data_IF_533555535909
#
_entry.id   IF_533555535909
#
_cell.length_a   1.000
_cell.length_b   1.000
_cell.length_c   1.000
_cell.angle_alpha   90.00
_cell.angle_beta   90.00
_cell.angle_gamma   90.00
#
_symmetry.space_group_name_H-M   'P 1'
#
loop_
_entity.id
_entity.type
_entity.pdbx_description
1 polymer ?
#
# COMPACT_ATOMS: atom_id res chain seq x y z
N UNK A 1 -1.60 0.57 4.74
CA UNK A 1 -0.41 0.50 6.06
C UNK A 1 -1.17 1.05 6.96
N UNK A 2 -1.03 2.84 6.99
CA UNK A 2 -1.99 3.73 7.67
C UNK A 2 -3.16 3.43 8.14
N UNK A 3 -4.03 2.85 7.68
CA UNK A 3 -5.39 2.78 8.32
C UNK A 3 -4.89 1.62 9.10
N UNK A 4 -4.50 0.35 8.78
CA UNK A 4 -4.21 -0.58 9.54
C UNK A 4 -3.23 -0.16 11.29
N UNK A 5 -2.33 1.00 11.05
CA UNK A 5 -1.41 1.51 11.75
C UNK A 5 -2.22 2.52 12.72
N UNK A 6 -3.39 3.25 12.20
CA UNK A 6 -4.42 4.02 13.21
C UNK A 6 -5.38 3.43 13.50
N UNK A 7 -6.20 2.01 13.15
CA UNK A 7 -6.71 1.26 13.75
C UNK A 7 -7.18 1.33 15.29
N UNK A 8 -6.43 1.25 15.79
CA UNK A 8 -5.86 1.09 17.19
C UNK A 8 -6.42 2.60 17.85
N UNK A 9 -6.27 3.28 17.44
CA UNK A 9 -6.30 4.87 17.52
C UNK A 9 -4.77 5.12 18.59
N UNK A 10 -3.78 4.68 18.18
CA UNK A 10 -2.75 4.86 19.29
C UNK A 10 -2.45 6.85 19.23
N UNK A 11 -2.62 6.50 21.09
CA UNK A 11 -2.41 8.14 21.43
C UNK A 11 -1.02 8.74 21.86
N UNK A 12 0.33 8.29 21.66
CA UNK A 12 1.20 8.69 21.73
C UNK A 12 2.21 8.23 20.60
N UNK A 13 3.70 8.73 20.35
CA UNK A 13 4.07 8.03 19.60
C UNK A 13 4.97 6.82 19.63
N UNK A 14 5.45 5.95 20.94
CA UNK A 14 5.37 5.14 21.25
C UNK A 14 4.31 3.93 20.57
N UNK A 15 3.40 4.09 20.55
CA UNK A 15 2.12 3.36 20.92
C UNK A 15 2.37 3.21 19.35
N UNK A 16 1.88 4.34 17.76
CA UNK A 16 2.42 4.23 16.79
C UNK A 16 3.30 3.59 16.37
N UNK A 17 4.43 3.84 16.71
CA UNK A 17 5.75 3.01 16.19
C UNK A 17 5.54 1.54 16.64
N UNK A 18 4.66 1.07 17.10
CA UNK A 18 4.61 -0.40 17.49
C UNK A 18 3.21 -0.88 16.73
N UNK A 19 2.08 0.06 16.37
CA UNK A 19 1.55 -0.20 15.59
C UNK A 19 2.23 -0.52 14.17
N UNK A 20 3.16 0.50 13.54
CA UNK A 20 3.53 0.60 12.27
C UNK A 20 4.64 -1.03 12.21
N UNK A 21 5.57 -1.15 13.31
CA UNK A 21 5.97 -2.00 13.63
C UNK A 21 5.46 -3.97 13.38
N UNK A 22 4.27 -3.55 13.34
CA UNK A 22 3.08 -4.95 13.54
C UNK A 22 2.57 -4.70 12.45
N UNK A 23 2.23 -3.70 11.46
CA UNK A 23 1.64 -3.51 10.47
C UNK A 23 2.87 -4.02 9.33
N UNK A 24 3.75 -3.92 9.22
CA UNK A 24 5.03 -4.47 8.40
C UNK A 24 4.84 -5.64 8.45
N UNK A 25 5.43 -6.05 9.95
CA UNK A 25 5.61 -7.56 9.90
C UNK A 25 4.51 -8.33 9.70
N UNK A 26 3.32 -8.23 9.09
CA UNK A 26 2.51 -8.34 8.41
C UNK A 26 2.13 -8.49 7.41
N UNK A 27 3.13 -7.93 6.86
CA UNK A 27 2.91 -7.92 5.07
C UNK A 27 3.91 -9.14 4.26
N UNK A 28 2.59 -9.84 3.83
CA UNK A 28 3.14 -11.09 3.32
C UNK A 28 3.35 -10.92 1.83
N UNK A 29 4.71 -11.69 1.00
CA UNK A 29 5.12 -11.50 0.11
C UNK A 29 3.98 -12.02 -0.85
N UNK A 30 2.78 -12.84 -1.04
CA UNK A 30 1.73 -12.48 -1.68
C UNK A 30 0.48 -10.77 -2.32
N UNK A 31 1.28 -10.39 -1.24
CA UNK A 31 0.55 -8.97 -1.05
C UNK A 31 1.90 -7.84 -2.03
N UNK A 32 2.92 -8.16 -1.93
CA UNK A 32 3.96 -7.58 -2.82
C UNK A 32 3.81 -8.13 -4.28
N UNK A 33 3.69 -9.48 -4.29
CA UNK A 33 3.63 -9.88 -5.72
C UNK A 33 2.02 -9.00 -6.17
N UNK A 34 1.21 -8.81 -5.78
CA UNK A 34 0.19 -7.90 -6.05
C UNK A 34 0.44 -6.28 -6.06
N UNK A 35 1.28 -6.06 -5.66
CA UNK A 35 1.26 -4.86 -5.47
C UNK A 35 2.82 -5.03 -7.30
N UNK A 36 3.67 -5.22 -7.10
CA UNK A 36 4.23 -5.69 -8.75
C UNK A 36 3.08 -5.73 -9.77
N UNK A 37 2.33 -6.82 -9.99
CA UNK A 37 1.42 -7.49 -10.67
C UNK A 37 0.45 -5.68 -11.21
N UNK A 38 0.43 -4.99 -10.03
CA UNK A 38 -0.55 -4.34 -10.41
C UNK A 38 -0.04 -2.91 -10.91
N UNK A 39 1.31 -2.61 -10.81
CA UNK A 39 1.98 -1.94 -11.06
C UNK A 39 2.48 -1.71 -12.74
N UNK A 40 2.83 -3.59 -13.33
CA UNK A 40 2.63 -3.78 -14.51
C UNK A 40 1.75 -3.11 -15.34
N UNK A 41 0.27 -3.19 -14.91
CA UNK A 41 -0.68 -3.07 -15.47
C UNK A 41 -1.31 -1.43 -15.76
N UNK A 42 -0.64 -0.97 -14.59
CA UNK A 42 -0.26 0.69 -14.56
C UNK A 42 0.22 1.20 -15.64
N UNK A 43 1.51 0.75 -15.66
CA UNK A 43 2.13 1.35 -17.03
C UNK A 43 1.33 0.62 -18.44
N UNK A 44 0.94 -0.39 -18.61
CA UNK A 44 0.34 -1.33 -19.61
C UNK A 44 -0.87 -0.01 -19.81
N UNK A 45 -1.91 0.23 -19.03
CA UNK A 45 -2.93 1.44 -19.29
C UNK A 45 -2.13 2.81 -19.24
N UNK A 46 -1.14 3.61 -18.62
CA UNK A 46 -0.55 4.51 -19.31
C UNK A 46 -0.29 4.73 -20.42
N UNK A 47 0.23 3.83 -21.22
CA UNK A 47 0.37 3.11 -22.54
C UNK A 47 -0.49 4.00 -23.46
N UNK A 48 -1.61 2.72 -23.04
CA UNK A 48 -2.68 3.14 -24.07
C UNK A 48 -4.07 4.04 -23.75
N UNK A 49 -3.53 4.82 -22.81
CA UNK A 49 -4.33 5.65 -22.46
C UNK A 49 -3.47 7.26 -22.82
N UNK A 50 -2.41 6.85 -23.43
CA UNK A 50 -1.32 8.21 -24.13
C UNK A 50 -1.11 8.67 -22.73
N UNK A 51 -0.65 8.34 -22.19
CA UNK A 51 -0.33 9.47 -20.87
C UNK A 51 -1.55 9.54 -19.66
N UNK A 52 -2.67 9.52 -20.37
CA UNK A 52 -3.52 9.91 -19.05
C UNK A 52 -3.51 9.79 -17.81
N UNK A 53 -4.22 10.95 -17.14
CA UNK A 53 -4.45 10.36 -15.53
C UNK A 53 -5.07 9.09 -15.34
N UNK A 54 -5.13 7.77 -14.35
CA UNK A 54 -6.19 7.85 -13.89
C UNK A 54 -5.74 6.96 -12.12
N UNK A 55 -6.90 7.12 -11.30
CA UNK A 55 -7.11 6.67 -10.12
C UNK A 55 -7.06 5.59 -9.83
N UNK A 56 -7.84 4.61 -10.02
CA UNK A 56 -8.19 3.70 -9.97
C UNK A 56 -8.54 2.47 -11.36
N UNK A 57 -7.21 1.25 -10.98
CA UNK A 57 -7.07 -0.05 -12.30
C UNK A 57 -6.63 -1.10 -11.08
#
# INVERSE_FOLDING_TARGET
IKDHCYAGNPKTVPDLVVAIKKAISNIKNDMLEKVFTSFCKRIEFYINSDGAHFENI
#
